data_IF_664433020395
#
_entry.id   IF_664433020395
#
_cell.length_a   1.000
_cell.length_b   1.000
_cell.length_c   1.000
_cell.angle_alpha   90.00
_cell.angle_beta   90.00
_cell.angle_gamma   90.00
#
_symmetry.space_group_name_H-M   'P 1'
#
loop_
_entity.id
_entity.type
_entity.pdbx_description
1 polymer ?
#
# COMPACT_ATOMS: atom_id res chain seq x y z
N UNK A 1 60.11 89.13 -117.61
CA UNK A 1 60.74 87.98 -116.73
C UNK A 1 60.87 87.84 -115.12
N UNK A 2 60.11 86.88 -114.66
CA UNK A 2 60.01 86.93 -113.25
C UNK A 2 61.08 85.75 -112.73
N UNK A 3 61.41 85.70 -111.70
CA UNK A 3 61.81 84.46 -111.33
C UNK A 3 61.41 84.44 -109.75
N UNK A 4 60.93 83.33 -109.68
CA UNK A 4 60.54 83.10 -108.58
C UNK A 4 61.27 81.82 -107.70
N UNK A 5 61.75 81.65 -106.47
CA UNK A 5 62.76 80.64 -106.25
C UNK A 5 62.08 80.22 -104.59
N UNK A 6 61.77 78.71 -105.55
CA UNK A 6 61.69 77.57 -104.14
C UNK A 6 62.51 77.03 -103.74
N UNK A 7 62.57 77.24 -102.30
CA UNK A 7 64.36 76.82 -101.45
C UNK A 7 64.70 75.48 -101.60
N UNK A 8 63.67 74.45 -101.94
CA UNK A 8 63.87 72.72 -101.75
C UNK A 8 63.42 71.90 -103.11
N UNK A 9 64.16 72.60 -104.27
CA UNK A 9 64.02 71.63 -105.43
C UNK A 9 64.74 71.79 -106.46
N UNK A 10 65.83 71.46 -106.64
CA UNK A 10 67.44 71.39 -107.58
C UNK A 10 67.24 70.63 -109.07
N UNK A 11 66.07 71.69 -109.61
CA UNK A 11 66.01 71.35 -111.30
C UNK A 11 65.12 72.09 -111.67
N UNK A 12 66.33 73.08 -112.29
CA UNK A 12 65.42 74.46 -113.18
C UNK A 12 65.05 74.15 -114.24
N UNK A 13 63.93 73.71 -114.95
CA UNK A 13 63.57 73.29 -116.50
C UNK A 13 62.76 74.60 -116.92
N UNK A 14 63.98 75.38 -117.87
CA UNK A 14 63.67 76.63 -118.83
C UNK A 14 62.96 75.80 -120.26
N UNK A 15 61.51 76.49 -120.42
CA UNK A 15 61.14 76.28 -121.71
C UNK A 15 60.81 77.57 -122.61
N UNK A 16 60.91 77.27 -123.42
CA UNK A 16 61.46 78.73 -124.41
C UNK A 16 60.35 78.76 -125.53
N UNK A 17 59.05 78.22 -124.82
CA UNK A 17 57.78 78.47 -125.58
C UNK A 17 57.36 79.58 -125.12
N UNK A 18 56.66 80.73 -126.34
CA UNK A 18 55.38 81.35 -126.02
C UNK A 18 53.98 80.79 -125.74
N UNK A 19 53.68 81.27 -124.28
CA UNK A 19 52.49 80.94 -123.62
C UNK A 19 51.56 82.14 -124.38
N UNK A 20 50.86 81.23 -125.07
CA UNK A 20 49.69 82.04 -125.51
C UNK A 20 48.48 81.91 -124.89
N UNK A 21 47.94 82.51 -123.83
CA UNK A 21 46.34 82.04 -123.14
C UNK A 21 46.24 83.09 -121.77
N UNK A 22 45.36 83.60 -121.62
CA UNK A 22 45.05 84.83 -120.95
C UNK A 22 45.21 83.88 -119.63
N UNK A 23 46.18 84.52 -118.63
CA UNK A 23 46.09 84.56 -117.11
C UNK A 23 45.43 85.28 -116.44
N UNK A 24 45.16 85.15 -115.47
CA UNK A 24 43.87 85.63 -114.10
C UNK A 24 42.99 86.50 -114.85
N UNK A 25 41.45 85.40 -115.21
CA UNK A 25 39.95 85.95 -114.05
C UNK A 25 40.77 85.80 -112.59
N UNK A 26 41.08 87.31 -112.25
CA UNK A 26 41.17 87.43 -110.45
C UNK A 26 39.78 87.37 -109.82
N UNK A 27 39.22 86.27 -109.63
CA UNK A 27 38.18 86.30 -108.59
C UNK A 27 38.54 86.61 -107.34
N UNK A 28 37.98 88.17 -107.43
CA UNK A 28 37.69 88.59 -106.05
C UNK A 28 36.57 87.57 -105.45
N UNK A 29 36.58 86.76 -104.32
CA UNK A 29 35.57 86.62 -103.58
C UNK A 29 36.20 87.73 -102.36
N UNK A 30 34.98 87.94 -101.47
CA UNK A 30 35.25 89.41 -101.11
C UNK A 30 35.86 88.04 -99.46
N UNK A 31 36.56 88.30 -99.04
CA UNK A 31 37.04 87.49 -97.69
C UNK A 31 36.15 87.38 -96.88
N UNK A 32 35.01 88.36 -96.74
CA UNK A 32 33.71 88.49 -96.04
C UNK A 32 33.13 87.82 -96.56
N UNK A 33 32.81 87.53 -97.70
CA UNK A 33 32.05 86.43 -98.04
C UNK A 33 32.35 84.71 -97.92
N UNK A 34 33.81 84.54 -97.40
CA UNK A 34 34.09 83.41 -97.47
C UNK A 34 34.12 82.71 -95.63
N UNK A 35 33.97 84.23 -95.01
CA UNK A 35 33.98 84.00 -93.73
C UNK A 35 32.53 83.69 -93.15
N UNK A 36 31.21 84.84 -93.97
CA UNK A 36 29.88 84.39 -93.72
C UNK A 36 29.42 82.67 -94.40
N UNK A 37 30.36 82.05 -95.22
CA UNK A 37 29.96 80.88 -95.64
C UNK A 37 30.76 79.99 -94.85
N UNK A 38 31.76 80.20 -94.57
CA UNK A 38 31.99 79.22 -93.20
C UNK A 38 31.70 79.34 -91.88
N UNK A 39 31.42 80.49 -92.04
CA UNK A 39 30.04 80.55 -90.57
C UNK A 39 29.07 79.89 -90.64
N UNK A 40 28.38 80.20 -91.82
CA UNK A 40 26.89 79.26 -91.89
C UNK A 40 27.28 77.63 -91.90
N UNK A 41 27.97 77.79 -92.47
CA UNK A 41 28.34 76.07 -92.42
C UNK A 41 28.80 75.20 -91.00
N UNK A 42 29.36 76.26 -90.52
CA UNK A 42 29.50 75.85 -88.96
C UNK A 42 28.69 75.58 -88.11
N UNK A 43 27.34 76.71 -88.32
CA UNK A 43 26.22 76.83 -88.03
C UNK A 43 25.19 76.03 -88.03
N UNK A 44 25.48 75.14 -89.26
CA UNK A 44 24.82 73.72 -89.79
C UNK A 44 25.21 72.86 -89.22
N UNK A 45 26.62 72.78 -89.12
CA UNK A 45 27.37 71.24 -88.65
C UNK A 45 26.69 71.53 -87.15
N UNK A 46 27.03 72.45 -86.36
CA UNK A 46 26.35 72.89 -85.14
C UNK A 46 24.83 71.85 -84.74
N UNK A 47 24.02 72.82 -85.63
CA UNK A 47 22.57 72.53 -85.17
C UNK A 47 22.85 70.90 -85.63
N UNK A 48 23.14 70.06 -86.84
CA UNK A 48 23.22 68.58 -87.21
C UNK A 48 23.50 67.94 -85.84
N UNK A 49 24.79 68.00 -85.46
CA UNK A 49 25.17 67.93 -84.18
C UNK A 49 24.29 68.36 -83.18
N UNK A 50 23.53 69.21 -82.62
CA UNK A 50 22.77 69.30 -81.68
C UNK A 50 21.65 68.42 -81.96
N UNK A 51 20.98 68.41 -83.24
CA UNK A 51 20.18 67.53 -83.21
C UNK A 51 20.12 66.15 -83.26
N UNK A 52 22.01 65.46 -83.65
CA UNK A 52 21.63 64.17 -82.98
C UNK A 52 22.08 64.15 -81.94
N UNK A 53 22.37 65.12 -80.78
CA UNK A 53 22.87 64.89 -79.98
C UNK A 53 21.97 64.39 -78.51
N UNK A 54 20.56 65.51 -79.09
CA UNK A 54 19.09 65.61 -78.39
C UNK A 54 18.08 63.89 -78.28
N UNK A 55 18.23 63.08 -79.11
CA UNK A 55 17.66 62.31 -79.28
C UNK A 55 18.27 61.31 -78.06
N UNK A 56 19.46 61.29 -78.55
CA UNK A 56 20.86 60.40 -78.10
C UNK A 56 20.61 60.41 -76.09
N UNK A 57 20.57 61.83 -76.08
CA UNK A 57 20.17 62.15 -74.29
C UNK A 57 18.46 61.84 -74.10
N UNK A 58 17.93 62.01 -74.67
CA UNK A 58 16.66 61.67 -74.13
C UNK A 58 16.61 60.09 -74.07
N UNK A 59 17.30 59.41 -75.25
CA UNK A 59 16.95 57.81 -74.87
C UNK A 59 18.15 57.48 -73.44
N UNK A 60 19.32 57.83 -73.20
CA UNK A 60 20.17 57.97 -72.11
C UNK A 60 19.41 58.13 -70.77
N UNK A 61 18.58 59.15 -70.75
CA UNK A 61 17.46 59.66 -69.85
C UNK A 61 16.41 58.57 -69.76
N UNK A 62 15.42 58.26 -70.75
CA UNK A 62 14.89 57.27 -70.18
C UNK A 62 15.10 55.87 -69.57
N UNK A 63 16.06 55.19 -69.97
CA UNK A 63 17.24 54.00 -69.90
C UNK A 63 17.54 54.39 -68.34
N UNK A 64 18.00 55.44 -68.01
CA UNK A 64 18.68 55.53 -66.72
C UNK A 64 17.53 55.49 -65.66
N UNK A 65 16.06 55.81 -66.15
CA UNK A 65 15.11 56.27 -65.71
C UNK A 65 14.26 54.95 -65.56
N UNK A 66 14.60 53.64 -66.70
CA UNK A 66 14.32 52.63 -66.27
C UNK A 66 15.21 51.78 -65.53
N UNK A 67 16.03 52.17 -65.10
CA UNK A 67 17.53 51.28 -64.60
C UNK A 67 16.85 51.69 -63.12
N UNK A 68 16.95 53.06 -63.00
CA UNK A 68 16.45 53.46 -61.41
C UNK A 68 15.24 52.81 -60.97
N UNK A 69 14.17 52.58 -61.97
CA UNK A 69 12.60 52.20 -61.41
C UNK A 69 12.77 50.80 -60.93
N UNK A 70 13.92 50.00 -61.69
CA UNK A 70 14.24 48.23 -61.61
C UNK A 70 14.99 48.31 -60.30
N UNK A 71 16.04 48.78 -60.07
CA UNK A 71 16.73 49.21 -59.00
C UNK A 71 15.66 49.45 -57.43
N UNK A 72 15.13 50.48 -57.67
CA UNK A 72 13.85 50.83 -56.65
C UNK A 72 13.13 49.67 -56.52
N UNK A 73 12.50 49.08 -57.43
CA UNK A 73 11.40 47.60 -57.48
C UNK A 73 12.12 46.78 -56.78
N UNK A 74 13.48 46.48 -56.72
CA UNK A 74 14.47 45.31 -56.63
C UNK A 74 14.98 45.70 -55.26
N UNK A 75 14.86 46.87 -54.74
CA UNK A 75 15.42 47.44 -53.52
C UNK A 75 13.95 47.32 -52.45
N UNK A 76 12.67 47.32 -53.22
CA UNK A 76 11.60 47.24 -51.93
C UNK A 76 11.58 45.96 -51.70
N UNK A 77 11.67 45.31 -52.64
CA UNK A 77 11.36 43.43 -52.56
C UNK A 77 12.66 42.87 -51.76
N UNK A 78 13.69 43.55 -52.07
CA UNK A 78 14.48 43.25 -50.52
C UNK A 78 14.40 43.54 -49.04
N UNK A 79 13.54 44.96 -49.15
CA UNK A 79 12.91 45.26 -48.20
C UNK A 79 11.89 44.79 -47.32
N UNK A 80 11.19 44.01 -48.03
CA UNK A 80 10.17 43.30 -47.64
C UNK A 80 10.31 41.95 -46.94
N UNK A 81 10.96 41.47 -48.04
CA UNK A 81 11.76 40.47 -47.95
C UNK A 81 12.79 40.00 -46.38
N UNK A 82 13.39 41.41 -46.15
CA UNK A 82 14.06 41.61 -44.58
C UNK A 82 13.02 41.58 -43.85
N UNK A 83 12.10 42.44 -43.86
CA UNK A 83 10.75 42.46 -42.82
C UNK A 83 10.16 41.01 -42.43
N UNK A 84 10.04 40.35 -43.64
CA UNK A 84 9.48 38.68 -43.43
C UNK A 84 10.29 37.76 -42.70
N UNK A 85 11.54 38.42 -42.97
CA UNK A 85 12.84 37.29 -42.00
C UNK A 85 12.91 37.61 -40.97
N UNK A 86 13.13 38.81 -40.58
CA UNK A 86 12.59 39.37 -38.93
C UNK A 86 11.57 39.00 -38.43
N UNK A 87 10.45 38.97 -39.04
CA UNK A 87 9.10 38.31 -38.44
C UNK A 87 9.38 36.89 -38.36
N UNK A 88 9.87 36.07 -39.05
CA UNK A 88 9.95 34.56 -39.05
C UNK A 88 10.91 34.52 -38.14
N UNK A 89 12.37 34.81 -38.11
CA UNK A 89 12.97 34.70 -36.87
C UNK A 89 12.54 34.91 -35.61
N UNK A 90 12.02 35.72 -35.02
CA UNK A 90 11.70 36.03 -34.07
C UNK A 90 10.75 34.64 -33.62
N UNK A 91 9.84 34.52 -34.67
CA UNK A 91 8.76 33.11 -34.50
C UNK A 91 9.92 32.22 -34.40
N UNK A 92 11.13 31.48 -34.82
CA UNK A 92 11.37 30.98 -34.36
C UNK A 92 12.12 30.55 -32.94
N UNK A 93 12.74 31.81 -32.37
CA UNK A 93 13.46 32.24 -31.22
C UNK A 93 12.08 31.58 -30.35
N UNK A 94 11.01 32.24 -30.61
CA UNK A 94 9.77 32.05 -29.81
C UNK A 94 9.22 30.64 -29.58
N UNK A 95 9.56 30.01 -30.79
CA UNK A 95 9.18 28.49 -30.56
C UNK A 95 10.39 27.37 -29.81
N UNK A 96 11.55 27.72 -30.23
CA UNK A 96 13.10 26.85 -29.32
C UNK A 96 12.59 27.29 -28.25
N UNK A 97 12.43 28.63 -27.49
CA UNK A 97 11.99 29.01 -26.71
C UNK A 97 10.99 28.51 -25.60
N UNK A 98 10.13 28.28 -26.80
CA UNK A 98 9.26 27.11 -25.97
C UNK A 98 9.03 26.00 -25.76
N UNK A 99 10.04 25.27 -26.55
CA UNK A 99 10.79 23.54 -27.04
C UNK A 99 11.37 23.59 -25.88
N UNK A 100 12.56 24.73 -25.62
CA UNK A 100 13.08 24.52 -24.29
C UNK A 100 12.83 24.56 -23.10
N UNK A 101 11.64 25.78 -22.62
CA UNK A 101 10.67 25.70 -21.18
C UNK A 101 10.00 23.91 -21.15
N UNK A 102 9.20 23.62 -22.16
CA UNK A 102 8.71 22.34 -21.84
C UNK A 102 9.39 21.17 -21.68
N UNK A 103 10.70 21.20 -22.40
CA UNK A 103 11.51 20.16 -22.02
C UNK A 103 11.84 20.06 -20.64
N UNK A 104 12.39 21.24 -20.40
CA UNK A 104 13.29 21.26 -19.24
C UNK A 104 11.74 20.96 -17.79
N UNK A 105 10.78 21.81 -17.81
CA UNK A 105 9.29 21.36 -17.61
C UNK A 105 9.56 19.67 -17.36
N UNK A 106 9.28 19.35 -18.58
CA UNK A 106 9.61 17.64 -18.74
C UNK A 106 10.43 17.18 -18.14
N UNK A 107 11.25 17.27 -18.00
CA UNK A 107 12.48 16.97 -17.51
C UNK A 107 12.65 16.92 -16.11
N UNK A 108 12.28 17.54 -15.49
CA UNK A 108 11.71 17.73 -13.83
C UNK A 108 10.32 17.26 -13.57
N UNK A 109 9.50 16.84 -14.28
CA UNK A 109 8.75 15.84 -13.75
C UNK A 109 9.07 14.54 -14.39
N UNK A 110 10.19 14.25 -14.78
CA UNK A 110 10.24 12.60 -14.94
C UNK A 110 11.79 12.41 -13.52
N UNK A 111 12.11 13.55 -13.72
CA UNK A 111 13.19 13.54 -12.09
C UNK A 111 11.86 13.23 -11.11
N UNK A 112 10.82 13.81 -10.72
CA UNK A 112 9.85 13.82 -9.73
C UNK A 112 8.98 12.26 -10.28
N UNK A 113 8.94 11.67 -11.07
CA UNK A 113 8.38 10.27 -10.98
C UNK A 113 9.35 9.32 -10.90
N UNK A 114 10.41 9.44 -11.03
CA UNK A 114 11.65 8.45 -10.68
C UNK A 114 11.44 8.52 -9.65
N UNK A 115 11.32 9.45 -8.49
CA UNK A 115 11.70 9.57 -6.60
C UNK A 115 10.49 9.07 -6.13
N UNK A 116 9.12 9.30 -7.45
CA UNK A 116 7.85 8.33 -6.59
C UNK A 116 7.82 6.90 -7.40
N UNK A 117 8.48 6.56 -8.17
CA UNK A 117 8.99 5.07 -8.55
C UNK A 117 9.96 4.50 -7.78
N UNK A 118 11.09 4.89 -6.90
CA UNK A 118 11.77 4.61 -5.84
C UNK A 118 11.19 4.28 -4.47
N UNK A 119 10.30 5.19 -4.37
CA UNK A 119 9.70 5.07 -3.15
C UNK A 119 8.90 4.01 -3.12
N UNK A 120 7.90 4.04 -4.32
CA UNK A 120 6.89 2.86 -4.92
C UNK A 120 7.94 1.63 -4.26
N UNK A 121 8.84 1.47 -5.01
CA UNK A 121 9.52 0.33 -5.01
C UNK A 121 10.23 -0.33 -3.86
N UNK A 122 10.77 0.77 -2.54
CA UNK A 122 10.70 0.56 -1.07
C UNK A 122 9.45 0.11 -0.48
N UNK A 123 8.28 0.61 -1.01
CA UNK A 123 6.74 0.27 -0.42
C UNK A 123 6.88 -1.36 -0.55
N UNK A 124 6.83 -1.36 -1.94
CA UNK A 124 6.32 -2.78 -2.30
C UNK A 124 7.21 -4.25 -1.62
N UNK A 125 8.49 -3.67 -1.25
CA UNK A 125 9.67 -4.58 -1.08
C UNK A 125 9.27 -4.55 0.76
N UNK A 126 9.12 -3.62 1.18
CA UNK A 126 8.81 -3.39 2.53
C UNK A 126 7.37 -4.59 2.67
N UNK A 127 6.80 -4.11 2.13
CA UNK A 127 4.82 -5.09 1.60
C UNK A 127 5.54 -6.57 1.16
N UNK A 128 6.04 -6.90 0.63
CA UNK A 128 6.59 -8.32 0.27
C UNK A 128 7.57 -8.93 1.55
N UNK A 129 8.37 -8.26 2.52
CA UNK A 129 9.04 -8.79 3.40
C UNK A 129 7.83 -8.92 4.49
N UNK A 130 6.90 -8.16 5.07
CA UNK A 130 5.81 -8.65 5.74
C UNK A 130 4.55 -9.55 5.69
N UNK A 131 4.47 -9.32 4.03
CA UNK A 131 3.72 -10.97 3.80
C UNK A 131 4.56 -12.39 3.83
N UNK A 132 5.98 -12.18 3.54
CA UNK A 132 6.54 -13.00 4.03
C UNK A 132 6.31 -13.94 5.38
N UNK A 133 6.72 -12.61 6.45
CA UNK A 133 6.82 -12.81 7.55
C UNK A 133 5.42 -13.37 8.10
N UNK A 134 4.72 -12.89 7.11
CA UNK A 134 2.88 -13.32 8.01
C UNK A 134 2.80 -14.76 7.56
N UNK A 135 3.27 -15.33 6.39
CA UNK A 135 3.16 -16.80 5.79
C UNK A 135 3.49 -17.36 6.72
N UNK A 136 5.34 -17.09 7.04
CA UNK A 136 5.89 -18.03 8.19
C UNK A 136 5.19 -18.14 9.39
N UNK A 137 4.25 -17.23 10.07
CA UNK A 137 3.31 -17.26 10.83
C UNK A 137 2.36 -17.97 11.02
N UNK A 138 1.76 -17.95 9.85
CA UNK A 138 0.48 -18.50 9.95
C UNK A 138 0.75 -20.19 9.67
N UNK A 139 2.10 -20.29 9.07
CA UNK A 139 2.56 -21.68 8.90
C UNK A 139 2.57 -22.68 10.44
N UNK A 140 3.58 -21.34 11.30
CA UNK A 140 3.77 -21.82 12.47
C UNK A 140 2.39 -21.91 13.24
N UNK A 141 1.59 -21.16 13.55
CA UNK A 141 0.33 -20.92 13.76
C UNK A 141 -0.56 -22.56 13.27
N UNK A 142 -0.69 -23.11 11.71
CA UNK A 142 -1.23 -24.11 11.72
C UNK A 142 -0.40 -25.34 12.12
N UNK A 143 1.18 -25.27 12.88
CA UNK A 143 1.27 -26.50 13.20
C UNK A 143 1.37 -26.55 14.96
N UNK A 144 0.72 -25.05 15.79
CA UNK A 144 0.44 -25.28 16.83
C UNK A 144 -0.98 -25.71 16.97
N UNK A 145 -1.90 -25.64 16.03
CA UNK A 145 -3.19 -25.83 16.26
C UNK A 145 -2.95 -27.30 15.53
N UNK A 146 -2.72 -27.98 15.31
CA UNK A 146 -2.72 -29.81 14.85
C UNK A 146 -2.45 -30.29 16.51
N UNK A 147 -0.99 -29.26 17.11
CA UNK A 147 -0.32 -29.59 18.32
C UNK A 147 -1.70 -29.74 19.15
N UNK A 148 -2.58 -29.15 19.16
CA UNK A 148 -3.54 -28.42 19.79
C UNK A 148 -4.49 -29.98 20.11
N UNK A 149 -5.21 -29.71 18.74
CA UNK A 149 -5.92 -30.69 18.09
C UNK A 149 -5.70 -32.51 18.73
N UNK A 150 -4.61 -32.29 18.74
CA UNK A 150 -3.97 -33.61 19.12
C UNK A 150 -3.43 -33.98 20.63
N UNK A 151 -3.61 -32.87 21.23
CA UNK A 151 -3.68 -32.75 22.70
C UNK A 151 -4.65 -33.22 23.33
N UNK A 152 -6.20 -32.34 22.81
CA UNK A 152 -7.48 -32.54 22.92
C UNK A 152 -8.24 -33.67 22.85
N UNK A 153 -7.57 -34.78 21.53
CA UNK A 153 -8.31 -36.02 21.55
C UNK A 153 -7.44 -36.54 22.62
N UNK A 154 -6.36 -36.82 22.92
CA UNK A 154 -5.57 -37.22 24.17
C UNK A 154 -6.46 -36.69 25.25
N UNK A 155 -7.10 -35.73 25.45
CA UNK A 155 -7.65 -35.39 26.88
C UNK A 155 -9.36 -36.29 27.08
N UNK A 156 -9.80 -35.90 25.06
CA UNK A 156 -10.92 -36.90 25.27
C UNK A 156 -10.81 -38.70 25.83
N UNK A 157 -9.94 -39.30 25.07
CA UNK A 157 -9.39 -40.38 25.31
C UNK A 157 -9.44 -40.39 26.55
N UNK A 158 -8.62 -39.95 27.67
CA UNK A 158 -8.48 -39.82 29.28
C UNK A 158 -9.82 -39.77 29.48
N UNK A 159 -10.69 -38.91 29.07
CA UNK A 159 -12.12 -38.52 29.88
C UNK A 159 -12.72 -39.96 29.92
N UNK A 160 -12.66 -40.64 28.19
CA UNK A 160 -13.79 -41.88 28.16
C UNK A 160 -13.05 -43.30 29.16
N UNK A 161 -11.42 -43.13 29.53
CA UNK A 161 -11.04 -44.15 30.49
C UNK A 161 -11.34 -43.97 31.88
N UNK A 162 -11.26 -42.39 32.33
CA UNK A 162 -11.98 -42.25 33.40
C UNK A 162 -13.39 -42.35 33.88
N UNK A 163 -14.75 -42.36 32.52
CA UNK A 163 -15.97 -42.76 32.73
C UNK A 163 -16.39 -43.50 32.81
N UNK A 164 -14.82 -45.29 32.05
CA UNK A 164 -15.32 -46.45 32.11
C UNK A 164 -15.12 -46.40 33.63
N UNK A 165 -14.08 -46.07 34.21
CA UNK A 165 -13.31 -46.50 35.33
C UNK A 165 -14.82 -46.29 36.39
N UNK A 166 -15.33 -45.45 36.26
CA UNK A 166 -16.44 -45.21 36.87
C UNK A 166 -17.37 -45.32 37.19
N UNK A 167 -18.28 -45.80 35.94
CA UNK A 167 -19.08 -46.85 35.96
C UNK A 167 -18.72 -48.32 36.46
N UNK A 168 -17.49 -48.87 36.41
CA UNK A 168 -17.21 -50.09 37.20
C UNK A 168 -17.11 -49.41 38.50
N UNK A 169 -16.69 -48.34 39.48
CA UNK A 169 -16.78 -48.26 40.36
C UNK A 169 -18.04 -48.17 41.14
N UNK A 170 -19.32 -47.78 40.05
CA UNK A 170 -20.79 -47.20 39.88
C UNK A 170 -21.01 -48.65 40.72
N UNK A 171 -20.81 -49.73 39.45
CA UNK A 171 -21.13 -51.54 40.08
C UNK A 171 -20.83 -51.74 41.18
N UNK A 172 -19.29 -51.82 40.97
CA UNK A 172 -18.75 -52.11 42.68
C UNK A 172 -19.85 -51.64 44.04
N UNK A 173 -19.93 -50.24 44.21
CA UNK A 173 -20.76 -49.63 45.14
C UNK A 173 -21.90 -50.29 45.06
N UNK A 174 -22.60 -50.64 44.13
CA UNK A 174 -24.06 -51.10 43.64
C UNK A 174 -23.98 -52.64 44.83
N UNK A 175 -22.83 -53.71 44.30
CA UNK A 175 -22.78 -54.87 44.97
C UNK A 175 -22.44 -54.50 46.43
N UNK A 176 -21.79 -53.56 46.78
CA UNK A 176 -20.95 -53.26 48.19
C UNK A 176 -22.63 -52.63 49.05
N UNK A 177 -23.45 -51.93 48.76
CA UNK A 177 -24.69 -51.61 49.17
C UNK A 177 -25.61 -52.78 49.04
N UNK A 178 -25.61 -53.65 48.00
CA UNK A 178 -26.48 -54.97 48.62
C UNK A 178 -25.82 -55.81 49.42
N UNK A 179 -24.71 -56.47 49.71
CA UNK A 179 -23.99 -56.58 50.63
C UNK A 179 -24.11 -56.02 51.96
N UNK A 180 -24.16 -54.63 52.18
CA UNK A 180 -24.46 -53.90 53.56
C UNK A 180 -26.00 -54.26 53.72
N UNK A 181 -27.24 -54.39 52.72
CA UNK A 181 -28.70 -54.66 53.22
C UNK A 181 -28.84 -55.80 53.55
N UNK A 182 -27.92 -57.21 53.02
CA UNK A 182 -28.31 -58.41 53.30
C UNK A 182 -27.57 -58.33 55.09
N UNK A 183 -26.37 -57.77 55.30
CA UNK A 183 -25.78 -57.87 56.43
C UNK A 183 -26.55 -57.12 57.63
N UNK A 184 -27.54 -55.91 57.36
CA UNK A 184 -28.60 -55.37 58.07
C UNK A 184 -29.83 -56.47 58.68
N UNK A 185 -30.12 -56.98 57.23
CA UNK A 185 -31.31 -57.78 57.36
C UNK A 185 -30.79 -59.29 58.40
N UNK A 186 -29.76 -59.62 58.28
CA UNK A 186 -29.26 -60.58 59.17
C UNK A 186 -29.11 -60.11 60.33
N UNK A 187 -28.38 -59.20 61.16
CA UNK A 187 -28.55 -58.42 62.28
C UNK A 187 -29.65 -58.30 62.94
N UNK A 188 -30.93 -57.36 61.98
CA UNK A 188 -31.84 -57.51 62.80
C UNK A 188 -32.60 -59.09 63.15
N UNK A 189 -32.35 -60.16 62.18
CA UNK A 189 -32.47 -61.57 62.32
C UNK A 189 -32.48 -61.79 63.57
N UNK A 190 -30.80 -61.69 63.98
CA UNK A 190 -30.29 -62.20 65.05
C UNK A 190 -30.75 -61.33 66.14
N UNK A 191 -30.80 -59.78 66.10
CA UNK A 191 -31.10 -58.82 67.44
C UNK A 191 -32.57 -59.41 67.77
N UNK A 192 -33.90 -60.03 66.92
CA UNK A 192 -35.12 -60.81 66.92
C UNK A 192 -34.68 -61.98 67.64
N UNK A 193 -33.64 -62.66 67.37
CA UNK A 193 -33.48 -64.06 68.28
C UNK A 193 -32.55 -63.73 69.51
N UNK A 194 -31.59 -63.02 69.33
CA UNK A 194 -31.80 -62.34 71.37
C UNK A 194 -32.87 -61.83 71.77
N UNK A 195 -33.12 -61.39 71.56
CA UNK A 195 -34.71 -60.59 72.20
C UNK A 195 -35.54 -61.97 72.22
N UNK A 196 -35.27 -62.94 71.54
CA UNK A 196 -36.31 -64.25 72.31
C UNK A 196 -35.72 -64.74 73.26
N UNK A 197 -34.37 -65.12 72.87
CA UNK A 197 -33.29 -65.79 73.68
C UNK A 197 -33.77 -65.31 75.25
N UNK A 198 -33.76 -63.77 75.02
CA UNK A 198 -33.73 -63.14 76.30
C UNK A 198 -35.60 -63.25 77.29
N UNK A 199 -36.14 -63.25 76.66
CA UNK A 199 -37.82 -63.71 77.02
C UNK A 199 -37.93 -64.43 77.31
N UNK A 200 -37.17 -65.89 76.68
CA UNK A 200 -37.21 -67.66 77.59
C UNK A 200 -36.43 -67.12 78.91
N UNK A 201 -35.31 -66.62 78.52
CA UNK A 201 -34.55 -66.78 80.19
C UNK A 201 -34.97 -65.94 80.87
N UNK A 202 -35.90 -64.33 80.87
CA UNK A 202 -36.90 -64.37 81.83
C UNK A 202 -37.57 -65.22 82.33
N UNK A 203 -38.00 -65.90 81.77
CA UNK A 203 -39.36 -66.44 82.20
C UNK A 203 -39.12 -68.18 82.71
N UNK A 204 -37.95 -68.47 82.42
CA UNK A 204 -37.64 -69.40 82.88
C UNK A 204 -36.80 -69.66 84.01
N UNK A 205 -36.23 -68.13 84.27
CA UNK A 205 -35.77 -67.15 85.19
C UNK A 205 -36.88 -67.24 86.65
N UNK A 206 -37.84 -66.51 86.20
CA UNK A 206 -38.92 -66.51 86.77
C UNK A 206 -39.70 -67.73 87.20
N UNK A 207 -39.64 -68.65 86.30
CA UNK A 207 -40.71 -70.08 86.86
C UNK A 207 -39.28 -70.44 87.95
N UNK A 208 -37.99 -70.64 87.39
CA UNK A 208 -37.15 -71.54 88.46
C UNK A 208 -37.20 -70.14 90.25
N UNK A 209 -37.68 -68.84 89.99
CA UNK A 209 -38.09 -68.17 91.44
C UNK A 209 -39.12 -68.45 91.67
N UNK A 210 -39.77 -68.94 90.88
CA UNK A 210 -41.47 -68.99 91.60
C UNK A 210 -41.42 -70.45 92.21
N UNK A 211 -40.48 -71.61 91.52
CA UNK A 211 -40.43 -73.24 92.23
C UNK A 211 -39.47 -73.04 93.27
N UNK A 212 -38.18 -72.25 93.44
CA UNK A 212 -37.54 -72.14 94.49
C UNK A 212 -38.59 -72.03 95.49
N UNK A 213 -39.11 -70.54 95.60
CA UNK A 213 -39.81 -70.12 96.25
C UNK A 213 -40.96 -70.76 96.96
N UNK A 214 -41.76 -71.80 95.83
CA UNK A 214 -42.68 -72.57 96.18
C UNK A 214 -41.99 -73.62 97.48
N UNK A 215 -41.19 -74.09 96.99
CA UNK A 215 -40.29 -75.29 97.46
C UNK A 215 -39.89 -74.74 98.47
N UNK A 216 -38.92 -73.84 98.77
CA UNK A 216 -38.58 -73.05 100.36
C UNK A 216 -40.15 -73.21 100.94
N UNK A 217 -40.66 -72.33 100.49
CA UNK A 217 -42.51 -72.54 101.33
C UNK A 217 -42.66 -73.86 102.35
N UNK A 218 -42.72 -74.81 101.03
CA UNK A 218 -42.97 -76.48 101.24
C UNK A 218 -42.06 -76.97 102.20
N UNK A 219 -40.47 -77.15 101.84
CA UNK A 219 -39.91 -77.75 102.86
C UNK A 219 -40.06 -76.98 104.20
N UNK A 220 -39.97 -75.24 104.31
CA UNK A 220 -39.68 -74.45 105.41
C UNK A 220 -40.47 -75.40 106.19
N UNK A 221 -41.78 -75.51 105.54
CA UNK A 221 -43.58 -75.79 106.32
C UNK A 221 -43.44 -77.04 106.77
N UNK A 222 -42.53 -77.97 106.16
CA UNK A 222 -42.28 -79.55 106.80
C UNK A 222 -41.48 -79.86 107.42
N UNK A 223 -40.13 -78.61 107.47
CA UNK A 223 -39.10 -79.12 108.75
C UNK A 223 -39.75 -78.02 109.70
N UNK A 224 -40.03 -77.31 109.49
CA UNK A 224 -40.85 -76.67 110.72
C UNK A 224 -42.03 -77.31 111.93
N UNK A 225 -42.49 -78.28 110.84
CA UNK A 225 -43.55 -79.22 111.40
C UNK A 225 -43.07 -79.93 112.16
N UNK A 226 -41.75 -80.53 111.33
CA UNK A 226 -40.84 -81.68 112.24
C UNK A 226 -40.40 -81.43 113.39
N UNK A 227 -39.86 -80.16 113.42
CA UNK A 227 -39.12 -79.26 114.64
C UNK A 227 -40.02 -78.78 115.54
N UNK A 228 -41.05 -78.07 115.37
CA UNK A 228 -41.88 -77.59 116.75
C UNK A 228 -42.93 -78.34 117.02
N UNK A 229 -43.39 -79.23 115.85
CA UNK A 229 -44.25 -80.52 116.31
C UNK A 229 -46.08 -79.40 116.06
N UNK A 230 -45.96 -78.14 115.87
CA UNK A 230 -46.85 -77.40 115.08
C UNK A 230 -47.50 -76.62 113.65
N UNK A 231 -48.39 -76.26 113.17
CA UNK A 231 -48.59 -76.54 111.91
C UNK A 231 -49.18 -74.89 111.71
N UNK A 232 -48.15 -74.23 111.76
CA UNK A 232 -47.96 -72.54 111.69
C UNK A 232 -46.89 -72.28 110.89
N UNK A 233 -47.14 -71.83 109.86
CA UNK A 233 -45.66 -71.20 108.87
C UNK A 233 -44.50 -70.42 109.59
N UNK A 234 -43.10 -70.22 109.58
CA UNK A 234 -42.25 -69.22 109.80
C UNK A 234 -42.26 -68.30 109.70
N UNK A 235 -43.03 -67.91 108.66
CA UNK A 235 -43.79 -66.59 108.32
C UNK A 235 -43.75 -65.70 109.65
N UNK A 236 -44.62 -66.30 110.42
CA UNK A 236 -45.58 -65.66 111.65
C UNK A 236 -44.39 -65.12 112.91
N UNK A 237 -43.40 -66.30 112.95
CA UNK A 237 -42.01 -65.93 114.07
C UNK A 237 -40.98 -64.89 113.47
N UNK A 238 -41.12 -65.07 112.70
CA UNK A 238 -39.80 -63.98 112.27
C UNK A 238 -40.47 -62.71 112.58
N UNK A 239 -42.10 -62.37 111.72
CA UNK A 239 -42.45 -61.28 112.03
C UNK A 239 -43.04 -61.00 113.46
N UNK A 240 -42.83 -61.54 114.05
CA UNK A 240 -42.91 -61.25 116.22
C UNK A 240 -41.54 -60.75 116.98
N UNK A 241 -40.96 -61.48 116.13
CA UNK A 241 -39.34 -61.32 115.81
C UNK A 241 -38.76 -60.16 116.16
N UNK A 242 -39.39 -59.35 114.86
CA UNK A 242 -39.05 -57.96 114.25
C UNK A 242 -40.35 -56.86 115.02
N UNK A 243 -41.04 -57.15 115.67
CA UNK A 243 -42.27 -56.53 116.14
C UNK A 243 -41.19 -56.35 117.65
N UNK A 244 -40.83 -57.12 118.41
CA UNK A 244 -40.41 -57.24 119.67
C UNK A 244 -39.17 -56.05 119.42
N UNK A 245 -38.04 -55.94 118.26
CA UNK A 245 -37.37 -55.16 118.24
C UNK A 245 -37.85 -54.00 118.49
N UNK A 246 -38.95 -53.83 117.31
CA UNK A 246 -39.02 -52.62 117.47
C UNK A 246 -40.42 -51.91 118.61
N UNK A 247 -40.39 -52.58 119.52
CA UNK A 247 -40.93 -51.96 121.07
C UNK A 247 -40.24 -51.60 121.87
N UNK A 248 -38.42 -51.87 121.86
CA UNK A 248 -37.96 -51.51 122.70
C UNK A 248 -37.30 -49.99 122.49
N UNK A 249 -37.05 -49.34 121.05
CA UNK A 249 -36.48 -48.36 119.91
C UNK A 249 -37.82 -46.93 120.99
N UNK A 250 -38.90 -47.32 121.53
CA UNK A 250 -40.11 -45.86 121.92
C UNK A 250 -39.65 -45.70 123.30
N UNK A 251 -38.65 -45.60 123.71
CA UNK A 251 -38.67 -45.32 125.44
C UNK A 251 -37.40 -44.11 124.68
N UNK A 252 -37.07 -43.40 124.25
CA UNK A 252 -35.66 -42.22 124.54
C UNK A 252 -36.37 -41.36 123.56
#
# INVERSE_FOLDING_TARGET
>A
MGLFVNKHIRNIFKTTKNVTGPNQEEARTSRLGELIAEQQQTNKQLLESISEIKPRYDQLQETQTAQWNEVKGKMKTLELQGQKRDVFEKRILDQVNLLDQTTSQNHQSLLENERLIKSVSVQVSAIHETNQQISERLVGTETVQLQLAEQVNDQVQVQKEIAAQLMKHEENHSEVLERIDKQEALTDKMFHQLNNIRSILYERTNYLATKIEEGYSLTSTYVYKLMTGSDQPLTFSVLQSQKKKDSVNNKE
#
